data_IF_385751158465
#
_entry.id   IF_385751158465
#
_cell.length_a   1.000
_cell.length_b   1.000
_cell.length_c   1.000
_cell.angle_alpha   90.00
_cell.angle_beta   90.00
_cell.angle_gamma   90.00
#
_symmetry.space_group_name_H-M   'P 1'
#
loop_
_entity.id
_entity.type
_entity.pdbx_description
1 polymer ?
#
# COMPACT_ATOMS: atom_id res chain seq x y z
N UNK A 1 32.14 -14.53 -75.53
CA UNK A 1 30.84 -15.01 -76.02
C UNK A 1 30.21 -14.84 -74.53
N UNK A 2 29.40 -13.85 -74.62
CA UNK A 2 28.02 -12.95 -74.56
C UNK A 2 27.08 -14.02 -74.95
N UNK A 3 26.01 -13.72 -73.43
CA UNK A 3 24.93 -13.54 -74.46
C UNK A 3 24.09 -12.55 -73.08
N UNK A 4 23.59 -11.50 -73.43
CA UNK A 4 23.00 -10.30 -72.29
C UNK A 4 21.36 -11.15 -71.86
N UNK A 5 20.60 -11.36 -70.58
CA UNK A 5 19.63 -11.60 -70.62
C UNK A 5 18.82 -10.45 -70.60
N UNK A 6 17.34 -9.96 -71.50
CA UNK A 6 16.96 -8.77 -71.55
C UNK A 6 15.45 -9.54 -70.07
N UNK A 7 15.43 -8.49 -69.24
CA UNK A 7 14.31 -8.36 -68.45
C UNK A 7 13.22 -7.60 -68.88
N UNK A 8 12.44 -8.40 -69.04
CA UNK A 8 10.70 -7.69 -69.91
C UNK A 8 10.13 -6.71 -68.02
N UNK A 9 9.96 -5.86 -68.77
CA UNK A 9 8.90 -5.10 -67.77
C UNK A 9 7.91 -5.36 -67.86
N UNK A 10 6.95 -5.54 -66.81
CA UNK A 10 5.70 -5.63 -67.25
C UNK A 10 5.22 -4.60 -67.26
N UNK A 11 3.44 -4.58 -67.79
CA UNK A 11 3.12 -2.87 -68.44
C UNK A 11 2.35 -2.72 -67.09
N UNK A 12 2.13 -0.91 -67.31
CA UNK A 12 1.69 -0.12 -65.96
C UNK A 12 0.49 -0.25 -66.10
N UNK A 13 -0.16 -1.09 -65.08
CA UNK A 13 -1.82 -1.26 -65.24
C UNK A 13 -2.20 0.75 -64.19
N UNK A 14 -2.95 1.14 -65.06
CA UNK A 14 -3.53 2.63 -64.34
C UNK A 14 -4.34 2.00 -63.28
N UNK A 15 -3.92 2.68 -61.98
CA UNK A 15 -4.27 2.86 -60.86
C UNK A 15 -5.90 3.40 -60.88
N UNK A 16 -7.06 3.39 -60.50
CA UNK A 16 -8.42 4.02 -60.70
C UNK A 16 -7.98 4.35 -59.50
N UNK A 17 -8.49 5.70 -59.28
CA UNK A 17 -8.73 6.43 -58.13
C UNK A 17 -9.52 5.41 -57.12
N UNK A 18 -8.98 4.99 -55.81
CA UNK A 18 -9.91 4.73 -54.73
C UNK A 18 -10.29 6.43 -53.97
N UNK A 19 -11.32 6.50 -53.93
CA UNK A 19 -11.87 7.40 -53.09
C UNK A 19 -11.25 7.66 -51.51
N UNK A 20 -10.33 8.02 -51.27
CA UNK A 20 -10.02 8.26 -50.03
C UNK A 20 -11.17 8.43 -49.04
N UNK A 21 -11.80 6.84 -48.45
CA UNK A 21 -12.12 7.13 -47.29
C UNK A 21 -11.78 8.16 -46.23
N UNK A 22 -11.85 9.44 -46.05
CA UNK A 22 -11.52 9.78 -44.76
C UNK A 22 -11.61 9.18 -43.26
N UNK A 23 -10.95 8.32 -43.17
CA UNK A 23 -10.63 7.92 -41.69
C UNK A 23 -10.89 8.92 -40.84
N UNK A 24 -11.96 9.34 -40.41
CA UNK A 24 -11.81 10.53 -39.68
C UNK A 24 -11.37 9.89 -37.95
N UNK A 25 -10.62 10.44 -37.80
CA UNK A 25 -9.91 10.38 -36.69
C UNK A 25 -10.54 10.46 -35.59
N UNK A 26 -11.50 10.06 -35.29
CA UNK A 26 -12.14 10.33 -33.75
C UNK A 26 -11.57 10.10 -32.83
N UNK A 27 -11.15 10.96 -32.82
CA UNK A 27 -10.20 10.68 -30.54
C UNK A 27 -11.96 11.03 -29.76
N UNK A 28 -11.31 10.12 -29.33
CA UNK A 28 -12.72 9.58 -28.05
C UNK A 28 -13.07 11.23 -27.36
N UNK A 29 -14.46 11.47 -27.42
CA UNK A 29 -14.75 12.52 -26.52
C UNK A 29 -14.22 12.32 -25.21
N UNK A 30 -14.06 13.57 -24.85
CA UNK A 30 -13.98 13.90 -23.18
C UNK A 30 -14.80 13.38 -22.37
N UNK A 31 -15.91 13.01 -22.87
CA UNK A 31 -17.25 12.89 -22.34
C UNK A 31 -17.17 11.22 -21.72
N UNK A 32 -17.35 10.70 -23.08
CA UNK A 32 -16.76 9.54 -23.31
C UNK A 32 -16.16 8.50 -22.53
N UNK A 33 -14.88 9.27 -22.23
CA UNK A 33 -13.59 8.90 -21.74
C UNK A 33 -13.98 9.08 -20.32
N UNK A 34 -14.61 9.73 -19.70
CA UNK A 34 -14.88 10.33 -18.64
C UNK A 34 -15.46 9.57 -18.02
N UNK A 35 -17.24 9.01 -18.64
CA UNK A 35 -18.13 8.07 -18.40
C UNK A 35 -17.48 7.07 -18.44
N UNK A 36 -16.58 6.73 -18.84
CA UNK A 36 -16.00 4.97 -19.10
C UNK A 36 -15.25 4.48 -17.70
N UNK A 37 -14.63 5.76 -17.70
CA UNK A 37 -13.40 5.76 -15.92
C UNK A 37 -14.45 5.76 -14.94
N UNK A 38 -15.49 6.57 -14.66
CA UNK A 38 -16.44 6.34 -14.30
C UNK A 38 -17.27 4.83 -13.82
N UNK A 39 -17.12 4.32 -14.72
CA UNK A 39 -17.95 3.09 -14.57
C UNK A 39 -16.73 2.13 -14.02
N UNK A 40 -15.37 2.05 -14.66
CA UNK A 40 -14.34 1.34 -13.99
C UNK A 40 -14.04 1.41 -12.15
N UNK A 41 -13.98 3.32 -12.58
CA UNK A 41 -13.90 3.40 -11.11
C UNK A 41 -14.66 2.77 -9.59
N UNK A 42 -16.50 2.74 -10.32
CA UNK A 42 -17.37 1.73 -9.10
C UNK A 42 -16.77 0.72 -9.35
N UNK A 43 -16.08 -0.23 -10.55
CA UNK A 43 -16.66 -1.72 -10.53
C UNK A 43 -15.21 -2.57 -10.07
N UNK A 44 -14.14 -1.60 -10.20
CA UNK A 44 -12.69 -1.97 -10.11
C UNK A 44 -11.99 -1.71 -8.84
N UNK A 45 -12.09 0.03 -8.88
CA UNK A 45 -11.59 1.07 -7.92
C UNK A 45 -12.10 0.81 -6.43
N UNK A 46 -13.50 0.48 -6.26
CA UNK A 46 -14.50 0.48 -5.21
C UNK A 46 -14.40 -0.58 -4.50
N UNK A 47 -14.14 -1.52 -5.24
CA UNK A 47 -14.09 -2.79 -4.87
C UNK A 47 -12.74 -3.48 -4.42
N UNK A 48 -11.36 -2.95 -5.57
CA UNK A 48 -10.63 -3.19 -4.42
C UNK A 48 -10.48 -2.19 -2.78
N UNK A 49 -10.94 -1.12 -3.44
CA UNK A 49 -10.56 -0.55 -1.97
C UNK A 49 -11.27 -1.14 -1.03
N UNK A 50 -12.36 -1.76 -1.03
CA UNK A 50 -13.15 -2.61 0.37
C UNK A 50 -12.62 -3.10 0.78
N UNK A 51 -11.53 -4.44 -0.80
CA UNK A 51 -11.29 -5.82 0.00
C UNK A 51 -10.16 -5.33 0.52
N UNK A 52 -9.19 -3.87 0.37
CA UNK A 52 -8.16 -3.59 1.04
C UNK A 52 -8.52 -3.49 2.08
N UNK A 53 -9.59 -2.20 2.77
CA UNK A 53 -10.06 -2.18 3.81
C UNK A 53 -10.03 -3.61 4.55
N UNK A 54 -10.88 -4.69 4.30
CA UNK A 54 -10.91 -5.73 4.71
C UNK A 54 -9.28 -6.34 5.07
N UNK A 55 -8.41 -6.21 4.42
CA UNK A 55 -7.00 -7.00 4.63
C UNK A 55 -6.61 -5.94 5.79
N UNK A 56 -6.73 -4.67 5.62
CA UNK A 56 -5.95 -3.85 6.78
C UNK A 56 -6.35 -4.25 7.87
N UNK A 57 -7.81 -4.17 8.24
CA UNK A 57 -8.35 -5.05 9.43
C UNK A 57 -8.07 -5.96 9.61
N UNK A 58 -8.00 -7.18 9.15
CA UNK A 58 -6.93 -8.29 9.50
C UNK A 58 -5.26 -8.43 9.70
N UNK A 59 -4.66 -7.34 9.41
CA UNK A 59 -3.17 -6.99 9.68
C UNK A 59 -2.90 -6.41 11.02
N UNK A 60 -4.10 -5.42 11.21
CA UNK A 60 -4.36 -4.78 12.79
C UNK A 60 -4.96 -5.86 14.16
N UNK A 61 -5.56 -6.87 13.63
CA UNK A 61 -5.99 -7.40 14.19
C UNK A 61 -5.11 -8.30 15.49
N UNK A 62 -4.03 -8.22 15.00
CA UNK A 62 -3.24 -9.30 16.52
C UNK A 62 -2.76 -8.25 17.27
N UNK A 63 -2.80 -6.87 17.32
CA UNK A 63 -2.40 -5.70 18.24
C UNK A 63 -3.64 -5.42 19.10
N UNK A 64 -4.68 -5.64 18.53
CA UNK A 64 -6.21 -5.66 19.33
C UNK A 64 -6.14 -7.22 20.25
N UNK A 65 -5.60 -8.14 19.73
CA UNK A 65 -5.84 -9.25 20.59
C UNK A 65 -4.89 -9.15 21.83
N UNK A 66 -3.68 -8.45 21.55
CA UNK A 66 -3.00 -8.44 22.66
C UNK A 66 -3.47 -7.95 23.69
N UNK A 67 -4.50 -7.32 24.00
CA UNK A 67 -5.44 -6.96 25.22
C UNK A 67 -6.87 -7.45 25.46
N UNK A 68 -7.09 -8.13 24.42
CA UNK A 68 -8.24 -8.49 24.49
C UNK A 68 -8.64 -9.50 25.71
N UNK A 69 -10.01 -9.18 26.51
CA UNK A 69 -10.05 -10.21 27.58
C UNK A 69 -8.54 -10.36 28.46
N UNK A 70 -7.69 -9.61 28.83
CA UNK A 70 -6.82 -9.51 29.64
C UNK A 70 -7.30 -10.05 30.96
N UNK A 71 -8.23 -8.93 31.06
CA UNK A 71 -9.01 -8.78 32.62
C UNK A 71 -9.90 -10.11 33.17
N UNK A 72 -10.58 -10.97 32.71
CA UNK A 72 -11.00 -11.94 32.46
C UNK A 72 -10.26 -13.22 32.61
N UNK A 73 -8.82 -12.90 32.48
CA UNK A 73 -7.94 -13.89 31.88
C UNK A 73 -7.78 -14.91 31.07
N UNK A 74 -8.42 -14.22 30.05
CA UNK A 74 -8.59 -15.47 28.68
C UNK A 74 -7.84 -14.66 27.61
N UNK A 75 -6.72 -14.01 28.30
CA UNK A 75 -6.03 -13.21 27.06
C UNK A 75 -5.35 -13.95 26.12
N UNK A 76 -4.82 -13.57 25.13
CA UNK A 76 -4.24 -14.41 23.91
C UNK A 76 -3.09 -14.99 24.44
N UNK A 77 -1.93 -14.15 24.89
CA UNK A 77 -0.88 -14.82 25.32
C UNK A 77 -0.54 -15.44 26.72
N UNK A 78 -1.83 -15.47 27.41
CA UNK A 78 -1.94 -16.39 28.22
C UNK A 78 -2.89 -17.91 28.14
N UNK A 79 -3.33 -17.79 26.81
CA UNK A 79 -3.61 -19.20 26.52
C UNK A 79 -2.75 -20.10 25.88
N UNK A 80 -2.14 -19.38 24.89
CA UNK A 80 -0.61 -19.74 24.27
C UNK A 80 0.42 -20.16 24.92
N UNK A 81 0.32 -20.38 26.43
CA UNK A 81 1.23 -20.64 27.25
C UNK A 81 2.43 -19.38 27.86
N UNK A 82 1.46 -18.67 28.32
CA UNK A 82 2.15 -17.26 29.03
C UNK A 82 3.20 -16.64 27.83
N UNK A 83 2.94 -16.22 26.95
CA UNK A 83 4.15 -15.42 26.40
C UNK A 83 4.82 -14.77 26.33
N UNK A 84 6.37 -14.50 26.71
CA UNK A 84 6.89 -13.90 26.95
C UNK A 84 6.78 -11.96 25.74
N UNK A 85 7.24 -11.16 26.20
CA UNK A 85 7.22 -10.04 25.74
C UNK A 85 8.07 -10.25 24.47
N UNK A 86 9.14 -11.02 24.44
CA UNK A 86 9.82 -11.29 23.39
C UNK A 86 9.27 -12.55 22.01
N UNK A 87 8.69 -13.37 22.63
CA UNK A 87 7.79 -14.46 22.03
C UNK A 87 6.74 -13.21 21.47
N UNK A 88 6.15 -12.74 21.72
CA UNK A 88 4.94 -11.68 21.51
C UNK A 88 5.14 -10.82 20.41
N UNK A 89 6.30 -10.35 20.26
CA UNK A 89 6.94 -8.88 19.16
C UNK A 89 7.51 -10.14 18.17
N UNK A 90 7.85 -11.54 18.10
CA UNK A 90 8.01 -12.49 17.26
C UNK A 90 6.98 -12.78 16.76
N UNK A 91 5.94 -13.06 17.45
CA UNK A 91 4.45 -13.63 16.27
C UNK A 91 3.64 -12.17 16.02
N UNK A 92 4.16 -11.26 16.24
CA UNK A 92 3.89 -9.89 15.17
C UNK A 92 4.83 -9.97 13.94
N UNK A 93 6.41 -10.06 14.22
CA UNK A 93 7.55 -9.65 13.27
C UNK A 93 7.43 -10.84 12.50
N UNK A 94 6.51 -12.18 12.44
CA UNK A 94 6.98 -13.85 11.39
C UNK A 94 6.14 -13.14 10.24
N UNK A 95 5.50 -12.74 10.99
CA UNK A 95 4.46 -12.66 9.12
C UNK A 95 4.77 -11.85 8.26
N UNK A 96 5.86 -10.47 8.37
CA UNK A 96 6.58 -10.10 7.56
C UNK A 96 7.51 -10.59 6.71
N UNK A 97 8.36 -11.20 7.64
CA UNK A 97 9.55 -12.09 6.47
C UNK A 97 8.90 -12.91 4.71
N UNK A 98 8.17 -13.46 5.03
CA UNK A 98 7.56 -14.23 4.20
C UNK A 98 6.69 -13.24 3.09
N UNK A 99 6.01 -12.40 4.01
CA UNK A 99 5.60 -11.08 3.61
C UNK A 99 6.45 -10.86 2.06
N UNK A 100 7.56 -9.89 2.87
CA UNK A 100 8.81 -9.66 1.78
C UNK A 100 9.17 -10.41 0.47
N UNK A 101 8.93 -11.77 0.95
CA UNK A 101 9.99 -12.73 0.29
C UNK A 101 8.98 -12.90 -0.83
N UNK A 102 7.86 -13.20 -0.54
CA UNK A 102 6.46 -13.48 -1.80
C UNK A 102 6.00 -12.77 -2.75
N UNK A 103 6.35 -11.07 -1.76
CA UNK A 103 5.72 -10.27 -2.65
C UNK A 103 5.95 -10.07 -4.35
N UNK A 104 7.36 -10.01 -4.77
CA UNK A 104 7.34 -9.56 -5.58
C UNK A 104 7.27 -11.30 -6.90
N UNK A 105 7.65 -11.96 -6.11
CA UNK A 105 6.75 -13.48 -6.78
C UNK A 105 5.69 -13.38 -6.83
N UNK A 106 4.49 -13.51 -6.08
CA UNK A 106 2.87 -12.75 -6.04
C UNK A 106 2.72 -11.97 -7.32
N UNK A 107 3.25 -10.91 -7.62
CA UNK A 107 3.08 -10.17 -8.63
C UNK A 107 3.74 -10.51 -9.69
N UNK A 108 4.45 -10.91 -9.97
CA UNK A 108 5.01 -11.84 -11.02
C UNK A 108 3.82 -13.15 -11.69
N UNK A 109 3.65 -13.59 -10.70
CA UNK A 109 1.94 -14.67 -11.06
C UNK A 109 0.71 -14.33 -11.62
N UNK A 110 0.65 -12.94 -11.44
CA UNK A 110 -0.13 -11.78 -12.25
C UNK A 110 -0.03 -11.55 -13.63
N UNK A 111 1.55 -12.53 -14.03
CA UNK A 111 1.60 -12.26 -16.17
C UNK A 111 1.13 -13.32 -16.52
N UNK A 112 0.90 -14.35 -15.59
CA UNK A 112 0.81 -15.76 -16.23
C UNK A 112 -1.15 -16.16 -15.67
N UNK A 113 -1.35 -15.40 -14.63
CA UNK A 113 -3.04 -15.69 -14.48
C UNK A 113 -3.57 -14.93 -14.70
N UNK A 114 -5.18 -14.81 -14.52
CA UNK A 114 -6.07 -13.40 -14.74
C UNK A 114 -5.77 -13.04 -13.70
N UNK A 115 -6.15 -11.74 -13.07
CA UNK A 115 -6.63 -11.08 -11.91
C UNK A 115 -7.22 -11.53 -10.97
N UNK A 116 -8.71 -11.51 -12.00
CA UNK A 116 -9.82 -12.17 -11.36
C UNK A 116 -9.47 -13.59 -10.20
N UNK A 117 -8.84 -14.70 -11.06
CA UNK A 117 -8.64 -16.08 -10.16
C UNK A 117 -7.61 -15.60 -9.56
N UNK A 118 -6.46 -15.20 -9.95
CA UNK A 118 -5.17 -15.14 -8.99
C UNK A 118 -5.53 -14.48 -7.58
N UNK A 119 -6.53 -13.48 -7.69
CA UNK A 119 -6.24 -12.07 -6.61
C UNK A 119 -7.60 -12.97 -5.65
N UNK A 120 -8.91 -13.58 -6.45
CA UNK A 120 -9.78 -14.61 -5.46
C UNK A 120 -8.39 -15.71 -4.96
N UNK A 121 -7.67 -16.40 -5.43
CA UNK A 121 -6.83 -17.47 -4.46
C UNK A 121 -6.41 -16.66 -3.63
N UNK A 122 -5.85 -15.78 -3.55
CA UNK A 122 -4.70 -14.76 -2.53
C UNK A 122 -5.55 -15.01 -1.33
N UNK A 123 -6.87 -14.07 -1.82
CA UNK A 123 -8.42 -13.90 -0.67
C UNK A 123 -8.60 -15.09 -0.06
N UNK A 124 -8.70 -16.61 -1.09
CA UNK A 124 -9.06 -16.91 -0.13
C UNK A 124 -8.04 -18.25 1.05
N UNK A 125 -7.03 -18.04 0.44
CA UNK A 125 -5.96 -18.45 1.02
C UNK A 125 -5.57 -18.18 2.71
N UNK A 126 -5.84 -16.19 2.25
CA UNK A 126 -5.57 -15.95 3.79
C UNK A 126 -6.91 -15.72 4.81
N UNK A 127 -8.24 -15.74 3.94
CA UNK A 127 -9.23 -15.58 4.93
C UNK A 127 -9.24 -17.49 5.48
N UNK A 128 -9.06 -18.36 5.10
CA UNK A 128 -8.79 -19.71 5.89
C UNK A 128 -7.83 -19.63 6.93
N UNK A 129 -6.67 -19.20 6.52
CA UNK A 129 -5.44 -18.70 7.20
C UNK A 129 -5.65 -18.09 8.51
N UNK A 130 -6.16 -16.71 8.31
CA UNK A 130 -7.05 -15.88 9.41
C UNK A 130 -7.73 -16.90 10.66
N UNK A 131 -8.77 -17.37 9.76
CA UNK A 131 -9.61 -18.17 10.54
C UNK A 131 -8.64 -19.38 11.07
N UNK A 132 -7.83 -20.02 10.90
CA UNK A 132 -6.68 -21.49 11.92
C UNK A 132 -6.34 -20.30 12.85
N UNK A 133 -5.85 -19.10 12.56
CA UNK A 133 -5.33 -18.80 14.11
C UNK A 133 -6.08 -18.79 14.79
N UNK A 134 -7.32 -18.67 14.60
CA UNK A 134 -8.58 -18.64 16.35
C UNK A 134 -8.27 -20.57 16.55
N UNK A 135 -8.00 -21.25 15.87
CA UNK A 135 -7.89 -22.38 16.46
C UNK A 135 -6.48 -22.97 17.19
N UNK A 136 -5.48 -22.02 17.34
CA UNK A 136 -4.47 -21.86 17.62
C UNK A 136 -4.82 -22.52 19.23
N UNK A 137 -3.57 -23.40 19.36
CA UNK A 137 -3.36 -24.12 20.95
C UNK A 137 -2.01 -22.82 21.87
N UNK A 138 -0.67 -23.04 20.81
CA UNK A 138 0.52 -22.83 21.48
C UNK A 138 1.08 -21.91 20.75
N UNK A 139 2.12 -21.48 21.49
CA UNK A 139 3.12 -20.30 20.56
C UNK A 139 3.30 -21.03 19.06
N UNK A 140 3.99 -22.06 18.41
CA UNK A 140 4.37 -22.91 17.14
C UNK A 140 3.17 -22.54 16.88
N UNK A 141 1.83 -22.68 17.01
CA UNK A 141 0.44 -22.97 16.30
C UNK A 141 0.58 -21.58 15.58
N UNK A 142 0.67 -20.38 16.44
CA UNK A 142 0.28 -18.65 15.73
C UNK A 142 1.39 -18.62 15.09
N UNK A 143 2.72 -18.65 15.59
CA UNK A 143 3.94 -18.66 13.89
C UNK A 143 3.52 -19.12 12.99
N UNK A 144 3.10 -20.22 13.37
CA UNK A 144 3.24 -21.03 11.86
C UNK A 144 1.86 -20.58 11.02
N UNK A 145 0.59 -20.09 11.40
CA UNK A 145 -0.24 -19.23 10.75
C UNK A 145 0.41 -18.32 10.63
N UNK A 146 0.58 -16.80 11.53
CA UNK A 146 1.43 -16.08 10.93
C UNK A 146 2.11 -15.51 10.08
N UNK A 147 2.88 -16.94 9.57
CA UNK A 147 3.94 -17.20 8.48
C UNK A 147 2.95 -17.86 6.90
N UNK A 148 2.35 -18.35 7.57
CA UNK A 148 1.99 -18.85 5.78
C UNK A 148 0.58 -17.87 5.95
N UNK A 149 0.32 -16.68 6.65
CA UNK A 149 -0.74 -15.58 6.47
C UNK A 149 0.25 -14.64 5.56
N UNK A 150 1.19 -14.32 5.75
CA UNK A 150 2.21 -13.08 5.29
C UNK A 150 2.64 -13.82 4.29
N UNK A 151 2.68 -14.95 4.04
CA UNK A 151 3.25 -15.96 2.54
C UNK A 151 1.93 -15.57 1.35
N UNK A 152 0.33 -15.85 2.11
CA UNK A 152 -0.69 -16.00 1.16
C UNK A 152 -1.25 -14.39 1.14
N UNK A 153 -0.97 -13.54 1.37
CA UNK A 153 -1.02 -11.83 1.37
C UNK A 153 -0.18 -11.09 0.89
N UNK A 154 0.85 -11.76 0.62
CA UNK A 154 2.24 -10.65 -0.24
C UNK A 154 2.06 -10.15 -0.93
N UNK A 155 1.28 -10.64 -2.52
CA UNK A 155 0.71 -10.38 -3.41
C UNK A 155 -0.55 -9.54 -3.87
N UNK A 156 -1.64 -9.14 -2.63
CA UNK A 156 -2.40 -8.54 -3.18
C UNK A 156 -1.85 -7.15 -3.47
N UNK A 157 -1.50 -6.23 -2.43
CA UNK A 157 -1.36 -4.69 -2.26
C UNK A 157 -0.90 -4.38 -3.85
N UNK A 158 0.36 -5.13 -4.15
CA UNK A 158 1.22 -4.70 -5.59
C UNK A 158 0.41 -5.51 -7.13
N UNK A 159 -0.23 -6.37 -6.40
CA UNK A 159 -1.03 -6.73 -7.87
C UNK A 159 -2.01 -6.04 -7.84
N UNK A 160 -2.55 -5.49 -7.03
CA UNK A 160 -3.89 -4.25 -6.73
C UNK A 160 -3.13 -3.19 -8.11
N UNK A 161 -2.16 -2.60 -7.45
CA UNK A 161 -1.42 -1.51 -8.23
C UNK A 161 -1.20 -1.68 -9.51
N UNK A 162 -0.18 -3.20 -9.96
CA UNK A 162 -0.02 -3.61 -11.49
C UNK A 162 -1.09 -3.41 -11.73
N UNK A 163 -2.61 -4.56 -11.39
CA UNK A 163 -3.81 -4.13 -12.39
C UNK A 163 -4.45 -3.32 -12.65
N UNK A 164 -4.71 -2.31 -11.43
CA UNK A 164 -4.86 -0.89 -11.78
C UNK A 164 -4.38 0.03 -12.82
N UNK A 165 -2.91 -0.39 -13.36
CA UNK A 165 -2.13 0.00 -14.52
C UNK A 165 -2.62 -0.22 -15.84
N UNK A 166 -3.51 -1.23 -16.16
CA UNK A 166 -3.87 -2.09 -17.43
C UNK A 166 -5.26 -1.12 -17.90
N UNK A 167 -5.62 -0.44 -16.33
CA UNK A 167 -6.78 0.41 -16.62
C UNK A 167 -6.55 2.44 -16.35
N UNK A 168 -5.98 2.62 -16.00
CA UNK A 168 -5.36 3.68 -16.06
C UNK A 168 -4.16 4.28 -16.36
N UNK A 169 -4.14 5.49 -16.87
CA UNK A 169 -2.71 6.04 -17.57
C UNK A 169 -1.95 6.93 -16.41
N UNK A 170 -0.71 7.32 -16.58
CA UNK A 170 0.06 6.94 -15.49
C UNK A 170 -0.10 8.60 -14.60
N UNK A 171 -0.66 8.94 -15.03
CA UNK A 171 -1.16 10.86 -14.66
C UNK A 171 -2.67 10.34 -14.15
N UNK A 172 -3.44 9.65 -14.06
CA UNK A 172 -4.69 9.63 -13.67
C UNK A 172 -4.72 8.42 -12.79
N UNK A 173 -3.09 7.62 -12.23
CA UNK A 173 -3.45 6.36 -11.35
C UNK A 173 -3.06 7.06 -10.17
N UNK A 174 -2.29 8.33 -9.58
CA UNK A 174 -2.28 8.61 -8.39
C UNK A 174 -2.91 8.43 -7.54
N UNK A 175 -4.44 9.48 -7.76
CA UNK A 175 -5.43 10.10 -7.26
C UNK A 175 -6.38 8.41 -6.99
N UNK A 176 -6.23 7.83 -8.12
CA UNK A 176 -6.83 6.42 -7.43
C UNK A 176 -6.26 5.65 -6.18
N UNK A 177 -4.42 5.54 -6.61
CA UNK A 177 -3.80 4.97 -5.80
C UNK A 177 -4.00 5.89 -4.38
N UNK A 178 -4.48 6.86 -4.15
CA UNK A 178 -4.13 8.31 -2.60
C UNK A 178 -5.87 7.35 -2.68
N UNK A 179 -6.77 7.25 -3.16
CA UNK A 179 -8.16 6.87 -2.81
C UNK A 179 -8.13 5.43 -1.84
N UNK A 180 -7.90 4.41 -2.60
CA UNK A 180 -7.43 3.44 -2.37
C UNK A 180 -6.82 2.90 -1.22
N UNK A 181 -5.51 3.54 -0.66
CA UNK A 181 -4.71 3.49 0.67
C UNK A 181 -5.40 4.30 1.55
N UNK A 182 -6.48 5.05 0.89
CA UNK A 182 -7.02 5.92 2.47
C UNK A 182 -8.32 5.30 2.77
N UNK A 183 -8.84 4.58 2.06
CA UNK A 183 -9.81 3.70 2.19
C UNK A 183 -9.22 2.22 3.54
N UNK A 184 -7.96 1.94 2.86
CA UNK A 184 -7.39 0.81 3.41
C UNK A 184 -7.09 1.85 5.11
N UNK A 185 -6.30 2.98 4.94
CA UNK A 185 -5.92 3.23 6.47
C UNK A 185 -7.41 3.83 7.52
N UNK A 186 -8.38 3.70 6.80
CA UNK A 186 -9.99 3.95 7.84
C UNK A 186 -10.31 2.34 8.63
N UNK A 187 -9.28 1.65 8.03
CA UNK A 187 -9.44 0.13 8.82
C UNK A 187 -9.57 0.29 10.65
N UNK A 188 -8.16 1.10 10.58
CA UNK A 188 -7.74 1.13 12.25
C UNK A 188 -8.99 1.57 12.65
N UNK A 189 -9.62 2.43 12.32
CA UNK A 189 -11.03 2.91 12.96
C UNK A 189 -12.26 2.15 13.27
N UNK A 190 -12.25 1.16 12.55
CA UNK A 190 -13.32 0.17 11.65
C UNK A 190 -12.71 -1.25 13.06
N UNK A 191 -11.36 -1.68 13.19
CA UNK A 191 -10.85 -2.76 13.17
C UNK A 191 -11.13 -2.42 15.31
N UNK A 192 -11.13 -1.34 16.08
CA UNK A 192 -11.04 -0.84 17.15
C UNK A 192 -12.19 -1.40 17.02
N UNK A 193 -13.38 -0.47 16.63
CA UNK A 193 -14.49 -0.86 16.94
C UNK A 193 -14.94 -2.28 16.77
N UNK A 194 -14.68 -3.18 15.99
CA UNK A 194 -14.63 -4.64 15.64
C UNK A 194 -14.44 -5.53 17.03
N UNK A 195 -13.46 -5.21 17.04
CA UNK A 195 -12.48 -6.08 18.12
C UNK A 195 -13.22 -5.79 20.20
N UNK A 196 -13.75 -4.00 20.46
CA UNK A 196 -14.56 -3.83 21.18
C UNK A 196 -15.93 -5.15 21.17
N UNK A 197 -16.47 -4.91 19.99
CA UNK A 197 -17.82 -5.79 20.41
C UNK A 197 -17.57 -7.30 20.00
N UNK A 198 -16.67 -7.91 19.83
CA UNK A 198 -16.31 -8.96 19.34
C UNK A 198 -15.79 -9.79 21.10
N UNK A 199 -15.08 -8.46 21.62
CA UNK A 199 -14.62 -8.59 22.99
C UNK A 199 -15.83 -9.60 24.13
N UNK A 200 -17.17 -8.90 23.80
CA UNK A 200 -17.77 -9.56 24.94
C UNK A 200 -18.50 -10.53 24.34
N UNK A 201 -18.21 -11.38 23.30
CA UNK A 201 -18.06 -12.95 22.52
C UNK A 201 -17.45 -13.65 23.77
N UNK A 202 -16.50 -13.10 24.80
CA UNK A 202 -15.65 -14.11 25.51
C UNK A 202 -16.80 -15.19 26.11
N UNK A 203 -15.80 -16.54 26.11
CA UNK A 203 -16.66 -17.45 26.42
C UNK A 203 -17.84 -18.09 25.47
N UNK A 204 -18.62 -17.29 24.50
CA UNK A 204 -19.36 -18.05 23.78
C UNK A 204 -19.11 -19.22 22.96
N UNK A 205 -19.61 -20.06 22.84
CA UNK A 205 -19.34 -21.61 22.88
C UNK A 205 -17.81 -22.30 22.87
N UNK A 206 -17.70 -21.78 24.12
CA UNK A 206 -16.59 -21.81 24.66
C UNK A 206 -15.47 -21.66 24.21
N UNK A 207 -15.55 -20.59 23.71
CA UNK A 207 -14.02 -20.15 22.70
C UNK A 207 -13.74 -18.75 23.88
N UNK A 208 -12.29 -18.33 23.38
CA UNK A 208 -11.97 -16.81 24.12
C UNK A 208 -12.57 -15.73 23.01
N UNK A 209 -12.75 -14.66 23.01
CA UNK A 209 -12.74 -13.76 22.92
C UNK A 209 -12.11 -13.34 21.21
N UNK A 210 -10.83 -13.49 21.90
CA UNK A 210 -9.45 -13.47 20.06
C UNK A 210 -9.78 -14.19 19.89
N UNK A 211 -10.34 -15.75 19.81
CA UNK A 211 -10.69 -16.38 18.79
C UNK A 211 -11.62 -16.46 17.42
N UNK A 212 -12.71 -15.74 18.35
CA UNK A 212 -14.02 -15.20 17.68
C UNK A 212 -13.36 -14.08 16.42
N UNK A 213 -12.32 -13.53 17.33
CA UNK A 213 -12.06 -11.92 16.39
C UNK A 213 -11.46 -12.99 14.87
N UNK A 214 -10.45 -13.66 15.22
CA UNK A 214 -10.32 -14.11 13.67
C UNK A 214 -10.55 -14.89 12.67
N UNK A 215 -11.83 -15.74 13.62
CA UNK A 215 -12.76 -16.41 12.83
C UNK A 215 -13.90 -15.69 12.01
N UNK A 216 -14.30 -14.75 12.42
CA UNK A 216 -15.77 -13.57 12.30
C UNK A 216 -14.88 -12.53 11.38
N UNK A 217 -13.36 -12.20 11.18
CA UNK A 217 -12.87 -11.70 10.07
C UNK A 217 -12.18 -12.15 9.21
N UNK A 218 -12.28 -13.60 8.89
CA UNK A 218 -11.88 -14.59 7.79
C UNK A 218 -13.05 -14.55 6.72
N UNK A 219 -14.32 -14.80 7.37
CA UNK A 219 -15.51 -14.91 6.37
C UNK A 219 -15.43 -14.11 5.89
N UNK A 220 -15.30 -12.60 5.83
CA UNK A 220 -15.56 -11.39 4.82
C UNK A 220 -14.69 -11.94 4.09
N UNK A 221 -13.14 -12.53 4.06
CA UNK A 221 -12.43 -12.34 3.26
C UNK A 221 -12.80 -13.61 2.04
N UNK A 222 -13.38 -14.35 2.60
CA UNK A 222 -13.77 -15.44 1.49
C UNK A 222 -14.97 -15.00 0.74
N UNK A 223 -15.79 -14.48 1.33
CA UNK A 223 -16.76 -14.14 0.88
C UNK A 223 -16.14 -13.18 -0.36
N UNK A 224 -15.42 -12.20 -0.23
CA UNK A 224 -15.05 -11.54 -1.24
C UNK A 224 -14.34 -12.00 -2.39
N UNK A 225 -13.85 -13.23 -1.88
CA UNK A 225 -12.84 -13.77 -3.09
C UNK A 225 -13.98 -14.43 -3.47
N UNK A 226 -14.86 -15.21 -3.21
CA UNK A 226 -16.09 -15.72 -4.48
C UNK A 226 -16.52 -14.88 -5.29
N UNK A 227 -16.96 -13.64 -4.66
CA UNK A 227 -17.18 -12.12 -5.44
C UNK A 227 -16.62 -11.78 -6.71
N UNK A 228 -15.05 -11.71 -5.59
CA UNK A 228 -13.93 -10.92 -6.95
C UNK A 228 -13.59 -12.55 -8.14
N UNK A 229 -13.71 -13.88 -7.67
CA UNK A 229 -14.03 -14.68 -8.75
C UNK A 229 -14.51 -14.68 -10.00
N UNK A 230 -15.91 -14.14 -9.76
CA UNK A 230 -16.82 -13.80 -10.44
C UNK A 230 -17.09 -12.92 -11.49
N UNK A 231 -17.24 -11.58 -10.58
CA UNK A 231 -17.16 -10.11 -11.24
C UNK A 231 -16.29 -9.16 -11.10
N UNK A 232 -15.13 -9.99 -11.05
CA UNK A 232 -13.71 -8.65 -11.05
C UNK A 232 -13.51 -8.65 -12.68
N UNK A 233 -13.40 -7.73 -13.68
CA UNK A 233 -13.26 -7.38 -14.44
C UNK A 233 -11.56 -7.58 -14.58
N UNK A 234 -11.14 -8.36 -15.68
CA UNK A 234 -9.83 -8.68 -16.09
C UNK A 234 -9.02 -8.03 -16.66
N UNK A 235 -9.37 -7.43 -17.83
CA UNK A 235 -8.86 -6.49 -18.80
C UNK A 235 -9.75 -5.58 -19.74
N UNK A 236 -9.49 -4.23 -20.13
CA UNK A 236 -10.19 -3.00 -20.40
C UNK A 236 -10.83 -4.57 -22.08
N UNK A 237 -9.74 -5.06 -22.32
CA UNK A 237 -10.22 -5.90 -24.07
C UNK A 237 -11.30 -6.81 -23.91
N UNK A 238 -11.54 -7.02 -22.59
CA UNK A 238 -12.24 -8.91 -22.47
C UNK A 238 -13.68 -8.59 -21.63
N UNK A 239 -14.06 -7.23 -21.49
CA UNK A 239 -15.02 -6.93 -20.87
C UNK A 239 -16.13 -6.48 -21.60
N UNK A 240 -17.74 -6.62 -20.65
CA UNK A 240 -18.92 -6.53 -21.59
C UNK A 240 -19.44 -5.28 -20.99
N UNK A 241 -19.28 -4.57 -20.11
CA UNK A 241 -19.94 -3.90 -18.92
C UNK A 241 -19.28 -1.92 -19.69
N UNK A 242 -18.42 -2.29 -20.96
CA UNK A 242 -17.94 -1.11 -21.30
C UNK A 242 -18.82 -1.23 -22.80
N UNK A 243 -19.12 0.03 -22.88
CA UNK A 243 -19.73 -0.12 -25.03
C UNK A 243 -18.50 -0.03 -25.46
N UNK A 244 -18.29 -0.71 -26.89
CA UNK A 244 -17.28 -0.44 -27.80
C UNK A 244 -16.47 0.81 -27.69
N UNK A 245 -17.11 1.97 -27.94
CA UNK A 245 -16.82 3.41 -27.65
C UNK A 245 -15.95 3.61 -26.94
N UNK A 246 -16.43 3.29 -25.57
CA UNK A 246 -16.17 3.65 -24.36
C UNK A 246 -14.42 2.46 -23.64
N UNK A 247 -14.60 1.71 -24.30
CA UNK A 247 -13.61 0.75 -24.33
C UNK A 247 -12.41 0.75 -25.35
N UNK A 248 -12.55 1.44 -26.17
CA UNK A 248 -11.59 1.64 -27.60
C UNK A 248 -11.21 3.25 -26.86
N UNK A 249 -12.30 4.14 -26.66
CA UNK A 249 -11.45 5.34 -25.72
C UNK A 249 -10.62 5.35 -24.40
N UNK A 250 -10.89 3.88 -23.74
CA UNK A 250 -9.74 3.76 -22.68
C UNK A 250 -8.24 3.07 -23.06
N UNK A 251 -8.87 1.92 -24.26
CA UNK A 251 -7.44 1.74 -24.93
C UNK A 251 -6.62 2.70 -25.26
N UNK A 252 -7.19 3.80 -26.03
CA UNK A 252 -6.48 4.44 -26.69
C UNK A 252 -5.73 6.04 -25.64
N UNK A 253 -6.16 5.78 -24.72
CA UNK A 253 -5.36 6.59 -23.75
C UNK A 253 -4.42 6.15 -23.17
N UNK A 254 -4.46 4.87 -22.88
CA UNK A 254 -3.23 4.40 -22.17
C UNK A 254 -1.84 4.30 -23.06
N UNK A 255 -0.79 5.09 -22.14
CA UNK A 255 0.12 4.78 -22.98
C UNK A 255 0.53 3.86 -24.03
N UNK A 256 1.49 3.79 -25.44
CA UNK A 256 1.63 3.11 -25.94
C UNK A 256 3.02 1.89 -25.15
N UNK A 257 3.47 2.18 -24.34
CA UNK A 257 4.17 1.74 -23.09
C UNK A 257 3.88 0.80 -22.24
N UNK A 258 2.19 0.73 -22.27
CA UNK A 258 1.99 0.16 -20.64
C UNK A 258 1.77 -0.69 -20.61
N UNK A 259 2.05 -1.56 -19.28
CA UNK A 259 1.99 -2.61 -19.52
C UNK A 259 0.74 -3.78 -20.42
N UNK A 260 1.44 -4.37 -21.38
CA UNK A 260 0.27 -4.94 -22.87
C UNK A 260 0.30 -6.34 -21.81
N UNK A 261 -0.12 -7.13 -22.23
CA UNK A 261 -0.53 -8.87 -22.12
C UNK A 261 0.38 -9.98 -22.08
N UNK A 262 1.36 -8.89 -23.60
CA UNK A 262 2.81 -9.44 -24.46
C UNK A 262 3.36 -9.50 -23.71
N UNK A 263 4.03 -8.21 -22.90
CA UNK A 263 4.81 -7.91 -22.71
C UNK A 263 5.77 -8.29 -21.70
N UNK A 264 6.44 -9.42 -21.92
CA UNK A 264 7.10 -10.55 -21.17
C UNK A 264 8.61 -10.15 -21.22
N UNK A 265 9.32 -9.25 -21.51
CA UNK A 265 10.89 -8.97 -21.48
C UNK A 265 10.93 -7.87 -20.25
N UNK A 266 11.77 -8.56 -19.34
CA UNK A 266 12.82 -7.58 -18.48
C UNK A 266 14.02 -6.84 -19.56
N UNK A 267 13.56 -5.28 -19.18
CA UNK A 267 15.06 -4.64 -19.90
C UNK A 267 16.20 -4.34 -18.88
N UNK A 268 17.06 -5.55 -18.09
CA UNK A 268 18.12 -5.28 -17.27
C UNK A 268 18.96 -3.88 -17.01
N UNK A 269 19.14 -3.31 -18.60
CA UNK A 269 19.52 -1.97 -18.71
C UNK A 269 18.97 -1.11 -17.73
N UNK A 270 17.95 -1.21 -18.04
CA UNK A 270 16.88 -0.17 -17.18
C UNK A 270 17.11 -0.19 -15.26
N UNK A 271 16.77 -2.10 -14.94
CA UNK A 271 17.42 -2.25 -13.48
C UNK A 271 18.75 -1.93 -13.27
N UNK A 272 19.44 -1.87 -14.20
CA UNK A 272 21.21 -1.45 -13.98
C UNK A 272 21.03 0.42 -13.74
N UNK A 273 20.31 0.83 -14.76
CA UNK A 273 20.09 2.52 -14.35
C UNK A 273 19.49 2.96 -12.84
N UNK A 274 18.60 2.13 -13.02
CA UNK A 274 17.73 2.35 -11.31
C UNK A 274 19.15 2.13 -9.88
N UNK A 275 19.51 1.38 -10.04
CA UNK A 275 21.01 1.28 -8.95
C UNK A 275 21.81 2.15 -8.94
N UNK A 276 22.23 2.79 -10.31
CA UNK A 276 23.31 3.92 -10.38
C UNK A 276 22.00 5.38 -9.82
N UNK A 277 21.28 5.72 -10.20
CA UNK A 277 20.40 6.33 -9.78
C UNK A 277 21.00 7.40 -8.24
N UNK A 278 21.53 8.61 -8.58
CA UNK A 278 21.43 9.27 -6.88
C UNK A 278 20.54 9.42 -5.81
N UNK A 279 18.84 9.35 -6.66
CA UNK A 279 17.95 9.31 -5.85
C UNK A 279 17.80 7.82 -4.80
N UNK A 280 18.14 6.53 -5.67
CA UNK A 280 18.00 5.40 -5.06
C UNK A 280 18.09 5.15 -3.43
N UNK A 281 19.04 4.90 -3.12
CA UNK A 281 19.56 5.34 -1.74
C UNK A 281 19.00 5.75 -0.81
N UNK A 282 18.51 7.23 -1.18
CA UNK A 282 17.83 8.16 -0.07
C UNK A 282 16.70 7.71 0.14
N UNK A 283 15.87 7.55 -1.23
CA UNK A 283 13.84 7.11 -1.20
C UNK A 283 14.02 5.77 -0.48
N UNK A 284 15.49 4.82 -0.51
CA UNK A 284 14.83 3.63 -0.08
C UNK A 284 15.39 3.76 1.70
N UNK A 285 16.18 4.56 2.13
CA UNK A 285 16.48 5.64 3.81
C UNK A 285 14.81 5.95 4.15
N UNK A 286 14.25 6.21 3.16
CA UNK A 286 13.34 7.68 3.91
C UNK A 286 11.90 6.00 4.38
N UNK A 287 12.07 5.15 3.26
CA UNK A 287 10.94 3.99 3.65
C UNK A 287 11.27 3.62 4.46
N UNK A 288 12.64 2.98 4.82
CA UNK A 288 13.11 2.24 5.87
C UNK A 288 13.13 2.59 7.19
N UNK A 289 13.76 4.31 6.86
CA UNK A 289 13.77 4.72 8.65
C UNK A 289 12.22 5.04 9.07
N UNK A 290 11.50 6.12 8.42
CA UNK A 290 10.11 6.37 8.55
C UNK A 290 9.27 4.97 8.96
N UNK A 291 9.50 4.26 8.02
CA UNK A 291 8.40 2.90 8.29
C UNK A 291 9.16 2.32 9.89
N UNK A 292 10.00 2.26 10.29
CA UNK A 292 10.45 1.51 11.74
C UNK A 292 10.33 2.24 12.30
N UNK A 293 10.48 3.84 12.55
CA UNK A 293 10.39 4.79 13.40
C UNK A 293 9.21 5.42 13.56
N UNK A 294 8.19 5.30 12.40
CA UNK A 294 6.99 6.07 12.57
C UNK A 294 5.87 5.04 12.90
N UNK A 295 6.12 4.09 12.07
CA UNK A 295 4.83 2.92 12.18
C UNK A 295 5.19 1.96 13.11
N UNK A 296 6.28 2.07 13.89
CA UNK A 296 6.51 0.91 14.95
C UNK A 296 5.59 0.96 16.14
N UNK A 297 4.94 2.32 16.71
CA UNK A 297 3.74 2.16 17.48
C UNK A 297 2.96 2.01 17.11
N UNK A 298 2.22 1.72 16.18
CA UNK A 298 0.79 1.48 15.64
C UNK A 298 0.70 0.20 15.68
N UNK A 299 1.74 -1.13 15.80
CA UNK A 299 1.82 -2.44 15.90
C UNK A 299 1.32 -2.71 17.70
N UNK A 300 1.40 -1.64 18.47
CA UNK A 300 1.26 -1.49 19.94
C UNK A 300 -0.07 -1.02 20.27
N UNK A 301 -0.44 -0.09 19.79
CA UNK A 301 -0.96 0.94 20.09
C UNK A 301 -2.00 0.84 20.92
N UNK A 302 -3.00 -0.33 20.79
CA UNK A 302 -4.20 -0.33 21.83
C UNK A 302 -3.52 -1.09 23.57
N UNK A 303 -2.13 -1.73 23.22
CA UNK A 303 -1.43 -1.54 24.28
C UNK A 303 -0.68 -0.39 25.23
N UNK A 304 -0.24 0.41 24.27
CA UNK A 304 0.10 1.78 24.62
C UNK A 304 -1.31 2.42 25.38
N UNK A 305 -2.03 2.41 24.65
CA UNK A 305 -3.24 3.03 25.29
C UNK A 305 -3.81 2.68 26.40
N UNK A 306 -4.08 1.31 26.73
CA UNK A 306 -4.10 0.39 27.98
C UNK A 306 -3.54 0.42 28.89
N UNK A 307 -2.23 0.89 28.63
CA UNK A 307 -0.79 1.21 29.78
C UNK A 307 -0.71 2.59 30.07
N UNK A 308 -1.64 3.54 29.61
CA UNK A 308 -1.38 4.95 30.25
C UNK A 308 -2.70 5.09 31.38
N UNK A 309 -3.63 4.05 31.88
CA UNK A 309 -4.03 3.80 32.69
C UNK A 309 -5.63 4.97 32.94
N UNK A 310 -6.04 5.06 31.62
CA UNK A 310 -7.14 6.23 31.60
C UNK A 310 -8.56 5.64 31.52
N UNK A 311 -8.22 3.59 31.35
CA UNK A 311 -9.42 2.94 30.59
C UNK A 311 -9.07 1.37 31.01
N UNK A 312 -10.27 0.48 31.21
CA UNK A 312 -10.22 -0.51 30.89
C UNK A 312 -9.76 -1.32 29.43
N UNK A 313 -9.29 -2.19 28.88
CA UNK A 313 -9.08 -3.35 27.94
C UNK A 313 -9.83 -3.67 26.82
N UNK A 314 -11.19 -3.40 26.91
CA UNK A 314 -12.79 -3.08 25.73
C UNK A 314 -12.11 -1.66 25.09
N UNK A 315 -12.60 -0.63 26.27
CA UNK A 315 -12.52 0.91 26.00
C UNK A 315 -11.19 0.92 25.41
N UNK A 316 -9.72 0.89 25.96
CA UNK A 316 -8.80 1.08 24.96
C UNK A 316 -9.37 0.97 23.35
N UNK A 317 -9.50 -0.58 23.26
CA UNK A 317 -9.90 -0.95 21.79
C UNK A 317 -10.61 0.52 20.86
N UNK A 318 -11.56 0.72 21.42
CA UNK A 318 -12.69 1.96 20.88
C UNK A 318 -11.28 3.04 20.82
N UNK A 319 -10.96 3.77 21.69
CA UNK A 319 -9.88 4.38 21.53
C UNK A 319 -8.58 4.62 20.64
N UNK A 320 -8.60 3.63 20.04
CA UNK A 320 -7.90 3.34 18.67
C UNK A 320 -8.39 4.47 17.60
N UNK A 321 -9.92 4.29 17.50
CA UNK A 321 -10.44 5.07 16.57
C UNK A 321 -10.04 6.24 16.21
N UNK A 322 -10.20 7.24 17.39
CA UNK A 322 -9.57 8.58 17.19
C UNK A 322 -8.47 9.12 16.03
N UNK A 323 -7.19 8.13 16.59
CA UNK A 323 -6.26 8.36 15.87
C UNK A 323 -6.13 8.16 14.72
N UNK A 324 -6.69 6.93 13.86
CA UNK A 324 -6.98 6.95 12.68
C UNK A 324 -8.32 7.32 11.76
N UNK A 325 -9.21 7.89 12.72
CA UNK A 325 -9.96 9.06 12.19
C UNK A 325 -9.04 10.24 11.88
N UNK A 326 -8.19 10.64 12.85
CA UNK A 326 -7.72 12.02 12.15
C UNK A 326 -6.31 11.41 11.24
N UNK A 327 -5.86 10.52 11.11
CA UNK A 327 -5.37 9.93 9.45
C UNK A 327 -6.33 10.60 8.26
N UNK A 328 -7.53 9.87 8.09
CA UNK A 328 -8.47 10.38 7.35
C UNK A 328 -8.70 11.91 7.04
N UNK A 329 -8.88 12.35 8.09
CA UNK A 329 -9.13 14.03 7.59
C UNK A 329 -7.69 14.35 7.43
N UNK A 330 -6.47 14.33 7.83
CA UNK A 330 -5.08 14.98 7.70
C UNK A 330 -4.69 14.52 6.34
N UNK A 331 -5.01 13.01 6.08
CA UNK A 331 -4.49 12.87 4.54
C UNK A 331 -5.33 13.65 3.45
N UNK A 332 -6.55 13.54 3.86
CA UNK A 332 -7.75 14.16 3.20
C UNK A 332 -7.37 16.13 2.46
N UNK A 333 -7.13 16.28 3.86
CA UNK A 333 -6.86 17.83 3.87
C UNK A 333 -5.35 18.24 3.21
N UNK A 334 -4.62 17.47 3.38
CA UNK A 334 -3.02 17.31 3.23
C UNK A 334 -3.21 17.35 1.00
N UNK A 335 -3.62 16.15 0.88
CA UNK A 335 -4.00 15.72 -0.75
C UNK A 335 -4.73 17.08 -1.31
N UNK A 336 -5.86 17.66 -0.62
CA UNK A 336 -6.14 18.87 -0.95
C UNK A 336 -5.84 20.19 -1.40
N UNK A 337 -4.47 20.33 -0.40
CA UNK A 337 -3.56 21.35 -0.63
C UNK A 337 -2.12 20.93 -1.38
N UNK A 338 -2.11 19.76 -1.70
CA UNK A 338 -0.51 19.65 -2.49
C UNK A 338 -1.76 19.57 -4.35
N UNK A 339 -2.88 19.18 -4.13
CA UNK A 339 -3.88 19.05 -5.64
C UNK A 339 -3.86 20.14 -6.13
N UNK A 340 -4.16 21.65 -5.15
CA UNK A 340 -4.33 23.25 -5.73
C UNK A 340 -3.15 23.11 -5.71
N UNK A 341 -1.77 22.85 -5.53
CA UNK A 341 -0.25 23.52 -5.83
C UNK A 341 -0.44 24.48 -4.65
N UNK A 342 -0.93 24.85 -3.49
CA UNK A 342 -0.83 25.27 -2.48
C UNK A 342 0.35 25.26 -1.73
N UNK A 343 0.47 23.84 -1.43
CA UNK A 343 1.62 22.77 -0.79
C UNK A 343 1.90 21.93 -1.17
N UNK A 344 3.65 22.04 -1.34
CA UNK A 344 4.54 20.85 -2.09
C UNK A 344 4.50 19.48 -1.20
N UNK A 345 4.82 18.56 -1.74
CA UNK A 345 4.50 16.86 -1.13
C UNK A 345 5.93 17.04 -0.35
N UNK A 346 7.20 17.70 -0.86
CA UNK A 346 8.04 17.70 0.21
C UNK A 346 7.65 18.06 1.43
N UNK A 347 7.51 19.49 1.24
CA UNK A 347 6.92 20.46 2.52
C UNK A 347 5.92 19.82 2.97
N UNK A 348 5.23 19.24 3.22
CA UNK A 348 3.95 18.39 3.58
C UNK A 348 4.54 17.15 4.41
N UNK A 349 5.79 16.64 3.74
CA UNK A 349 6.21 15.64 4.58
C UNK A 349 7.19 16.19 5.76
N UNK A 350 7.78 16.98 5.12
CA UNK A 350 8.80 17.70 6.54
C UNK A 350 7.68 17.61 7.47
N UNK A 351 7.03 18.16 7.60
CA UNK A 351 5.79 19.12 8.63
C UNK A 351 5.06 17.93 9.57
N UNK A 352 5.02 16.96 8.85
CA UNK A 352 4.26 15.58 9.21
C UNK A 352 5.51 15.21 10.17
N UNK A 353 6.77 14.72 9.33
CA UNK A 353 7.76 14.07 10.33
C UNK A 353 7.89 14.87 11.42
N UNK A 354 8.47 16.29 11.33
CA UNK A 354 8.52 17.51 12.32
C UNK A 354 7.63 17.40 13.13
N UNK A 355 6.45 16.88 12.86
CA UNK A 355 4.94 17.08 14.36
C UNK A 355 5.38 15.53 14.94
N UNK A 356 5.70 14.38 14.35
CA UNK A 356 5.66 12.86 15.16
C UNK A 356 6.77 13.07 16.26
N UNK A 357 7.90 13.59 15.16
CA UNK A 357 9.20 13.70 16.49
C UNK A 357 8.81 14.61 17.68
N UNK A 358 8.54 16.11 17.48
CA UNK A 358 7.86 16.83 18.36
C UNK A 358 6.71 15.93 19.63
N UNK A 359 6.01 15.15 18.93
CA UNK A 359 4.97 14.30 19.66
C UNK A 359 5.83 12.97 20.24
N UNK A 360 6.43 12.99 19.85
CA UNK A 360 7.69 11.38 20.70
C UNK A 360 8.68 12.41 21.73
N UNK A 361 8.94 13.82 21.27
CA UNK A 361 9.60 13.85 22.53
C UNK A 361 8.39 14.61 23.79
N UNK A 362 7.52 15.20 23.60
CA UNK A 362 6.30 15.52 24.45
C UNK A 362 5.64 13.80 25.03
N UNK A 363 5.94 12.50 24.73
CA UNK A 363 5.80 11.36 24.93
C UNK A 363 6.63 11.44 26.28
N UNK A 364 7.83 11.63 26.24
CA UNK A 364 8.56 11.53 27.17
C UNK A 364 9.08 12.03 28.04
N UNK A 365 8.66 13.77 27.93
CA UNK A 365 8.66 14.58 29.14
C UNK A 365 7.24 14.99 30.08
N UNK A 366 6.11 14.59 28.99
CA UNK A 366 4.78 14.80 29.90
C UNK A 366 4.79 13.55 30.60
N UNK A 367 4.14 14.09 31.65
CA UNK A 367 3.31 12.73 32.50
C UNK A 367 1.67 12.69 32.62
N UNK A 368 0.92 13.67 32.25
CA UNK A 368 -0.37 13.58 32.18
C UNK A 368 -0.47 12.50 31.57
N UNK A 369 -1.70 11.77 31.69
CA UNK A 369 -1.99 10.32 30.72
C UNK A 369 -2.68 10.89 29.70
N UNK A 370 -3.77 12.04 30.08
CA UNK A 370 -4.33 12.56 28.64
C UNK A 370 -3.64 13.23 28.02
N UNK A 371 -2.56 13.97 28.18
CA UNK A 371 -2.16 14.93 27.08
C UNK A 371 -0.87 13.60 26.44
N UNK A 372 -0.73 12.74 26.84
CA UNK A 372 0.01 11.53 26.15
C UNK A 372 -0.95 11.11 25.01
N UNK A 373 -1.84 10.42 25.65
CA UNK A 373 -3.02 10.00 24.80
C UNK A 373 -3.24 10.93 23.35
N UNK A 374 -3.34 12.57 23.54
CA UNK A 374 -3.66 13.27 22.35
C UNK A 374 -2.47 13.28 21.63
N UNK A 375 -1.10 13.43 22.88
CA UNK A 375 0.37 12.77 21.44
C UNK A 375 0.43 11.53 20.91
N UNK A 376 0.15 10.71 21.39
CA UNK A 376 -0.21 9.31 20.85
C UNK A 376 -1.10 9.46 19.73
N UNK A 377 -2.24 10.24 19.54
CA UNK A 377 -3.02 10.36 18.32
C UNK A 377 -2.21 10.80 17.39
N UNK A 378 -2.03 12.28 17.40
CA UNK A 378 -1.17 12.75 16.58
C UNK A 378 -0.23 12.05 16.12
N UNK A 379 0.70 12.01 16.79
CA UNK A 379 2.08 10.36 16.01
C UNK A 379 1.74 9.97 15.27
N UNK A 380 0.19 8.92 15.44
CA UNK A 380 -0.01 7.65 14.80
C UNK A 380 -0.39 8.75 13.64
N UNK A 381 -0.96 9.63 13.30
CA UNK A 381 -2.18 10.19 12.65
C UNK A 381 -0.83 11.10 11.67
N UNK A 382 0.22 11.63 12.39
CA UNK A 382 1.27 12.05 11.09
C UNK A 382 1.93 10.85 10.94
N UNK A 383 2.71 9.99 10.87
CA UNK A 383 3.16 8.59 10.63
C UNK A 383 2.16 7.99 9.92
N UNK A 384 0.86 7.18 9.98
CA UNK A 384 0.23 6.87 8.78
C UNK A 384 0.10 7.56 7.40
N UNK A 385 0.23 9.46 8.09
CA UNK A 385 -0.25 10.07 6.49
C UNK A 385 0.69 10.22 5.51
N UNK A 386 2.19 10.06 6.16
CA UNK A 386 4.08 10.36 5.68
C UNK A 386 4.25 9.52 4.24
N UNK A 387 3.53 8.34 4.07
CA UNK A 387 4.01 7.04 2.97
C UNK A 387 2.64 8.08 1.48
N UNK A 388 1.44 8.11 2.12
CA UNK A 388 0.95 8.93 0.92
C UNK A 388 1.30 9.95 -0.03
N UNK A 389 2.02 10.84 1.15
CA UNK A 389 2.47 12.40 0.45
C UNK A 389 3.73 12.11 0.13
N UNK A 390 4.65 11.47 0.75
CA UNK A 390 6.03 11.03 -0.26
C UNK A 390 5.67 10.11 -1.47
N UNK A 391 4.76 9.52 -2.00
CA UNK A 391 4.52 8.09 -2.83
C UNK A 391 4.67 8.87 -4.06
N UNK A 392 3.99 10.08 -4.62
CA UNK A 392 4.14 10.86 -5.49
C UNK A 392 5.35 11.28 -6.12
N UNK A 393 6.31 11.36 -5.22
CA UNK A 393 7.74 12.05 -5.47
C UNK A 393 8.35 11.12 -5.80
N UNK A 394 8.45 9.45 -5.05
CA UNK A 394 9.27 8.70 -5.86
C UNK A 394 8.76 8.41 -7.18
N UNK A 395 7.23 8.32 -7.46
CA UNK A 395 6.95 8.04 -9.13
C UNK A 395 7.58 8.64 -9.61
N UNK A 396 7.44 10.18 -9.43
CA UNK A 396 7.88 11.08 -10.52
C UNK A 396 9.48 11.27 -10.67
N UNK A 397 10.35 10.45 -9.57
CA UNK A 397 11.48 10.61 -9.27
C UNK A 397 11.85 8.97 -10.30
N UNK A 398 11.39 8.18 -10.67
CA UNK A 398 11.35 6.73 -11.38
C UNK A 398 11.74 6.63 -12.56
N UNK A 399 12.92 6.88 -13.56
CA UNK A 399 12.38 6.92 -15.47
C UNK A 399 12.48 5.43 -15.64
N UNK A 400 10.73 5.74 -16.78
CA UNK A 400 10.51 4.64 -17.40
C UNK A 400 10.04 3.61 -16.92
N UNK A 401 9.06 3.20 -17.61
CA UNK A 401 8.13 1.90 -17.10
C UNK A 401 8.79 0.68 -16.12
N UNK A 402 9.59 -0.14 -16.50
CA UNK A 402 10.30 -0.64 -16.10
C UNK A 402 10.98 -0.63 -14.84
N UNK A 403 11.52 0.35 -14.72
CA UNK A 403 12.56 1.30 -13.81
C UNK A 403 11.19 1.73 -12.56
N UNK A 404 10.38 1.86 -13.38
CA UNK A 404 9.52 2.53 -12.27
C UNK A 404 8.83 1.73 -11.23
N UNK A 405 7.92 0.83 -12.26
CA UNK A 405 7.41 -0.65 -10.86
C UNK A 405 8.37 -1.33 -10.42
N UNK A 406 9.78 -1.75 -10.89
CA UNK A 406 10.97 -2.30 -9.89
C UNK A 406 11.17 -1.05 -8.62
N UNK A 407 11.44 0.02 -9.40
CA UNK A 407 11.71 1.19 -8.05
C UNK A 407 10.51 1.20 -6.92
N UNK A 408 9.02 0.85 -7.55
CA UNK A 408 8.08 1.39 -6.39
C UNK A 408 8.41 -0.61 -5.88
N UNK A 409 8.40 -1.45 -6.71
CA UNK A 409 8.18 -2.73 -5.95
C UNK A 409 9.65 -2.78 -4.62
N UNK A 410 10.45 -2.67 -4.53
CA UNK A 410 11.85 -2.63 -4.01
C UNK A 410 11.76 -1.30 -2.72
N UNK A 411 10.87 -0.12 -2.86
CA UNK A 411 10.99 0.78 -2.25
C UNK A 411 9.38 0.51 -0.93
N UNK A 412 8.49 -0.28 -1.61
CA UNK A 412 7.27 -1.05 -0.97
C UNK A 412 8.05 -2.07 -0.29
N UNK A 413 8.71 -3.33 -0.55
CA UNK A 413 9.81 -4.11 0.41
C UNK A 413 10.48 -3.98 0.80
N UNK A 414 10.91 -2.68 1.34
CA UNK A 414 11.67 -2.15 1.82
C UNK A 414 11.12 -1.29 3.33
N UNK A 415 10.10 -0.86 3.00
CA UNK A 415 8.72 -0.66 4.00
C UNK A 415 8.36 -2.09 4.87
N UNK A 416 8.10 -3.23 4.01
CA UNK A 416 8.10 -4.28 5.34
C UNK A 416 8.99 -4.29 6.51
N UNK A 417 10.63 -3.64 6.73
CA UNK A 417 11.25 -3.79 7.74
C UNK A 417 10.82 -3.34 8.67
N UNK A 418 9.58 -2.40 8.84
CA UNK A 418 8.92 -2.08 9.60
C UNK A 418 7.84 -3.09 10.49
N UNK A 419 7.60 -3.96 10.01
CA UNK A 419 7.00 -5.36 10.77
C UNK A 419 8.01 -6.08 11.21
N UNK A 420 8.64 -6.21 10.87
CA UNK A 420 9.86 -6.95 11.14
C UNK A 420 10.40 -6.27 12.92
N UNK A 421 11.19 -5.10 12.51
CA UNK A 421 12.00 -4.49 13.33
C UNK A 421 11.30 -3.42 14.51
N UNK A 422 9.74 -3.13 13.90
CA UNK A 422 9.16 -2.10 14.74
C UNK A 422 8.62 -2.92 15.83
N UNK A 423 8.15 -4.34 16.14
CA UNK A 423 7.45 -4.53 17.44
C UNK A 423 8.84 -5.34 18.24
N UNK A 424 9.49 -5.17 17.65
CA UNK A 424 11.44 -5.32 18.21
C UNK A 424 11.39 -3.88 19.43
N UNK A 425 11.40 -3.11 18.60
CA UNK A 425 11.50 -1.57 19.17
C UNK A 425 10.24 -1.48 20.66
N UNK A 426 9.15 -1.82 19.83
CA UNK A 426 7.69 -1.27 21.09
C UNK A 426 7.42 -2.48 21.55
N UNK A 427 8.61 -3.45 22.18
CA UNK A 427 8.10 -4.44 22.99
C UNK A 427 7.45 -3.93 24.25
N UNK A 428 6.88 -4.88 24.62
CA UNK A 428 6.06 -4.87 26.30
C UNK A 428 7.07 -4.38 27.16
N UNK A 429 8.15 -5.17 27.33
CA UNK A 429 8.98 -4.71 28.37
C UNK A 429 9.16 -3.32 28.61
N UNK A 430 9.20 -2.47 27.77
CA UNK A 430 9.57 -1.31 27.68
C UNK A 430 8.22 -0.16 28.29
N UNK A 431 7.29 -1.23 28.54
CA UNK A 431 5.83 0.00 29.12
C UNK A 431 6.39 0.09 30.20
N UNK A 432 5.39 0.77 31.62
CA UNK A 432 4.32 1.54 30.53
C UNK A 432 5.20 2.99 29.70
N UNK A 433 6.14 3.08 30.07
CA UNK A 433 6.74 4.75 29.00
C UNK A 433 7.54 4.99 28.08
N UNK A 434 7.64 3.28 27.48
CA UNK A 434 8.25 3.29 26.01
C UNK A 434 9.14 4.42 25.77
N UNK A 435 10.06 4.72 27.12
CA UNK A 435 11.26 5.85 26.51
C UNK A 435 12.27 5.84 26.26
N UNK A 436 12.62 4.32 25.82
CA UNK A 436 13.79 3.93 24.79
C UNK A 436 13.27 3.54 23.55
N UNK A 437 12.12 3.21 23.00
CA UNK A 437 11.41 3.07 21.97
C UNK A 437 11.20 4.37 21.49
N UNK A 438 10.59 5.16 22.34
CA UNK A 438 10.52 6.39 21.33
C UNK A 438 12.02 7.67 20.86
N UNK A 439 12.87 7.05 22.07
CA UNK A 439 14.18 7.77 21.50
C UNK A 439 14.62 7.05 20.37
N UNK A 440 14.65 5.40 20.24
CA UNK A 440 14.85 5.20 18.93
C UNK A 440 14.12 5.42 17.50
N UNK A 441 12.85 5.78 17.68
CA UNK A 441 12.32 6.32 16.65
C UNK A 441 12.52 7.88 16.62
N UNK A 442 12.88 8.77 17.41
CA UNK A 442 13.15 9.84 17.20
C UNK A 442 15.01 10.16 16.06
N UNK A 443 15.77 9.45 16.47
CA UNK A 443 17.02 8.95 15.79
C UNK A 443 16.49 8.28 14.81
N UNK A 444 15.55 7.48 14.45
CA UNK A 444 14.93 7.36 13.04
C UNK A 444 14.31 7.81 11.95
N UNK A 445 13.79 8.53 12.65
CA UNK A 445 12.82 10.04 12.03
C UNK A 445 13.85 10.89 11.80
N UNK A 446 14.55 11.37 12.61
CA UNK A 446 15.99 12.58 12.43
C UNK A 446 16.16 12.19 11.50
N UNK A 447 16.94 10.62 10.94
CA UNK A 447 17.40 10.00 9.96
C UNK A 447 16.64 10.41 8.38
N UNK A 448 15.29 10.10 8.70
CA UNK A 448 13.98 9.89 7.59
C UNK A 448 14.43 11.57 7.03
N UNK A 449 14.35 12.71 7.88
CA UNK A 449 14.39 13.82 7.51
C UNK A 449 15.47 14.17 6.89
N UNK A 450 16.69 13.66 7.25
CA UNK A 450 18.03 14.23 6.37
C UNK A 450 17.43 13.49 5.20
N UNK A 451 17.14 12.14 5.02
CA UNK A 451 16.92 10.95 3.89
C UNK A 451 15.97 12.27 2.88
N UNK A 452 15.12 12.88 3.35
CA UNK A 452 13.54 13.55 2.58
C UNK A 452 14.87 14.93 1.62
N UNK A 453 14.94 15.41 2.63
CA UNK A 453 16.11 16.34 1.89
C UNK A 453 16.93 16.04 1.12
N UNK A 454 17.71 15.21 0.95
CA UNK A 454 18.95 14.81 0.68
C UNK A 454 17.91 14.52 -0.97
N UNK A 455 17.16 13.14 -0.70
CA UNK A 455 16.48 13.17 -2.03
C UNK A 455 15.43 14.58 -2.80
N UNK A 456 14.78 15.63 -1.83
CA UNK A 456 14.55 16.61 -2.48
C UNK A 456 15.55 17.31 -3.05
N UNK A 457 16.61 17.60 -2.88
CA UNK A 457 17.58 18.01 -3.57
C UNK A 457 18.09 17.32 -5.23
N UNK A 458 18.54 16.27 -5.02
CA UNK A 458 18.86 15.28 -5.79
C UNK A 458 17.74 15.37 -6.94
N UNK A 459 16.10 15.34 -6.70
CA UNK A 459 15.24 15.36 -7.63
C UNK A 459 15.32 16.84 -7.99
N UNK A 460 15.26 18.26 -7.33
CA UNK A 460 15.27 19.42 -7.62
C UNK A 460 16.71 19.72 -8.87
N UNK A 461 17.38 18.88 -8.36
CA UNK A 461 18.71 19.43 -9.40
C UNK A 461 18.75 18.45 -10.91
N UNK A 462 17.98 17.56 -10.84
CA UNK A 462 17.63 16.28 -12.12
C UNK A 462 16.57 17.17 -12.97
N UNK A 463 15.75 18.05 -11.73
CA UNK A 463 13.97 18.97 -12.81
C UNK A 463 15.16 20.17 -13.53
N UNK A 464 15.85 20.85 -12.91
CA UNK A 464 16.57 21.71 -13.22
C UNK A 464 17.56 21.30 -14.51
N UNK A 465 18.47 20.30 -14.29
CA UNK A 465 18.92 19.70 -16.19
C UNK A 465 18.36 19.09 -17.28
N UNK A 466 16.78 18.82 -16.56
CA UNK A 466 15.65 18.26 -17.82
C UNK A 466 15.27 19.63 -18.27
N UNK A 467 15.00 20.29 -17.80
CA UNK A 467 14.54 22.35 -18.26
C UNK A 467 15.45 22.74 -18.79
N UNK A 468 16.92 22.46 -19.05
CA UNK A 468 18.19 23.31 -19.46
C UNK A 468 17.78 22.45 -20.91
N UNK A 469 17.90 20.93 -19.98
CA UNK A 469 18.01 20.64 -21.90
C UNK A 469 16.95 20.75 -23.02
N UNK A 470 15.80 20.90 -21.98
CA UNK A 470 14.13 20.95 -23.12
C UNK A 470 14.64 22.42 -23.66
N UNK A 471 15.36 22.66 -23.34
CA UNK A 471 15.51 24.43 -23.61
C UNK A 471 16.50 24.25 -24.80
N UNK A 472 17.67 23.68 -24.37
CA UNK A 472 18.84 23.73 -25.25
C UNK A 472 18.32 23.01 -26.58
N UNK A 473 17.16 22.11 -27.13
CA UNK A 473 16.38 21.45 -27.53
C UNK A 473 15.65 22.39 -28.28
N UNK A 474 14.75 22.97 -27.96
CA UNK A 474 13.58 23.97 -28.23
C UNK A 474 14.04 25.25 -29.36
N UNK A 475 15.63 25.37 -28.83
CA UNK A 475 16.21 26.81 -29.75
C UNK A 475 15.65 27.99 -28.75
N UNK A 476 16.31 29.25 -28.90
CA UNK A 476 16.13 30.16 -28.49
C UNK A 476 14.83 30.58 -29.60
N UNK A 477 13.21 30.81 -29.09
CA UNK A 477 12.53 31.30 -29.60
C UNK A 477 12.40 32.22 -30.16
N UNK A 478 12.43 32.28 -31.67
CA UNK A 478 12.86 32.92 -32.33
C UNK A 478 11.70 34.20 -32.03
#
# INVERSE_FOLDING_TARGET
>A
MSERDQFNEPPTKEMKDVPSSETSSNSPSATTLKGAHRKVDKRLLCWYAFVYLIMRIHVSNISNTAIMNLEQGTGIKKQLGNLSSSQWAWALSIFYYPYMFFEPLATLMLKYFNPNVWMSRIMITWGIISMCQGATQNYSGILACRFFLGAAEAGFYPGVLYHLSFWYPTDRLPLRIAFFYACGMFSGTISGLLAYAISFMNGVGGLAGWRWLFILEGIPAILCAIYTFFYLPNYPQTVDFLLEDERDAIIADLPKQAPTMSAKTFDFDQIKSLFKSPTFVPFLMIWITHGIGGWGISFVLPTVIYELGLTNTAIAQVMTMPPFTLVFVILCGLAFFIHTKRLSSWVAGLSVEIVQIICYILLITVKDPVAKYIFVMIATAASQSFFAIIWPERIRAARGTTTAGLAIGLTNASCQLMGIVGPQIYQPKFGPTYRVSYICSIALLSTCLGAVLTSWFFVAKDDKRRAKEESDILGPAA
#
